data_IF_793167201868
#
_entry.id   IF_793167201868
#
_cell.length_a   1.000
_cell.length_b   1.000
_cell.length_c   1.000
_cell.angle_alpha   90.00
_cell.angle_beta   90.00
_cell.angle_gamma   90.00
#
_symmetry.space_group_name_H-M   'P 1'
#
loop_
_entity.id
_entity.type
_entity.pdbx_description
1 polymer ?
#
# COMPACT_ATOMS: atom_id res chain seq x y z
N UNK A 1 19.56 -8.86 9.53
CA UNK A 1 17.84 -8.72 9.94
C UNK A 1 17.59 -7.33 9.73
N UNK A 2 17.11 -6.16 8.60
CA UNK A 2 16.93 -5.15 8.40
C UNK A 2 15.90 -4.37 10.03
N UNK A 3 16.98 -3.31 10.50
CA UNK A 3 16.48 -2.70 11.74
C UNK A 3 14.87 -1.89 11.46
N UNK A 4 13.87 -1.70 10.18
CA UNK A 4 12.64 -1.36 10.06
C UNK A 4 11.89 -2.99 10.45
N UNK A 5 12.18 -4.13 9.82
CA UNK A 5 11.56 -5.16 10.44
C UNK A 5 11.43 -5.81 11.23
N UNK A 6 12.46 -5.22 11.94
CA UNK A 6 12.69 -5.20 13.99
C UNK A 6 11.92 -4.31 14.68
N UNK A 7 11.90 -2.96 14.24
CA UNK A 7 10.89 -2.47 14.53
C UNK A 7 9.53 -2.42 14.33
N UNK A 8 8.88 -2.84 13.00
CA UNK A 8 7.63 -3.53 12.43
C UNK A 8 6.79 -4.63 13.68
N UNK A 9 8.01 -5.14 13.94
CA UNK A 9 7.63 -6.64 14.93
C UNK A 9 7.39 -6.28 16.29
N UNK A 10 8.14 -5.16 16.70
CA UNK A 10 8.43 -4.13 17.64
C UNK A 10 6.79 -3.78 18.32
N UNK A 11 6.68 -2.51 17.45
CA UNK A 11 6.26 -1.43 17.32
C UNK A 11 5.05 -1.31 16.07
N UNK A 12 5.06 -2.47 15.25
CA UNK A 12 3.59 -2.28 14.18
C UNK A 12 2.44 -2.97 14.82
N UNK A 13 2.45 -3.00 16.02
CA UNK A 13 1.17 -3.19 16.43
C UNK A 13 0.00 -1.95 17.21
N UNK A 14 1.37 -0.84 17.15
CA UNK A 14 1.02 0.48 17.76
C UNK A 14 0.42 0.96 16.05
N UNK A 15 0.71 0.87 14.96
CA UNK A 15 0.64 1.45 13.87
C UNK A 15 -0.89 2.16 13.39
N UNK A 16 -1.01 3.24 13.40
CA UNK A 16 -2.61 3.81 13.49
C UNK A 16 -3.27 3.26 12.03
N UNK A 17 -4.32 2.85 11.67
CA UNK A 17 -4.78 1.99 10.90
C UNK A 17 -5.65 3.52 9.99
N UNK A 18 -5.57 3.51 8.77
CA UNK A 18 -6.29 4.69 7.96
C UNK A 18 -6.10 5.63 8.40
N UNK A 19 -4.68 6.35 8.58
CA UNK A 19 -3.97 7.31 9.29
C UNK A 19 -4.83 8.87 8.74
N UNK A 20 -4.38 8.77 7.51
CA UNK A 20 -5.21 9.42 6.59
C UNK A 20 -6.32 10.26 7.06
N UNK A 21 -7.27 9.76 7.42
CA UNK A 21 -8.52 9.73 8.13
C UNK A 21 -8.61 10.66 9.26
N UNK A 22 -8.06 10.49 10.07
CA UNK A 22 -7.31 11.27 11.31
C UNK A 22 -6.59 12.71 10.81
N UNK A 23 -5.86 12.53 9.74
CA UNK A 23 -5.25 13.83 9.55
C UNK A 23 -6.10 14.59 9.01
N UNK A 24 -7.31 14.20 8.29
CA UNK A 24 -8.18 14.72 7.42
C UNK A 24 -8.93 15.55 8.22
N UNK A 25 -9.84 14.71 9.57
CA UNK A 25 -10.47 15.22 10.63
C UNK A 25 -9.62 16.50 11.44
N UNK A 26 -8.05 16.08 11.45
CA UNK A 26 -7.23 17.20 12.20
C UNK A 26 -7.52 18.42 11.56
N UNK A 27 -7.48 18.43 9.54
CA UNK A 27 -7.42 19.60 8.90
C UNK A 27 -8.87 20.20 9.17
N UNK A 28 -10.08 19.61 8.69
CA UNK A 28 -11.11 19.75 9.34
C UNK A 28 -11.60 21.00 10.85
N UNK A 29 -10.96 20.03 11.56
CA UNK A 29 -10.97 21.23 12.99
C UNK A 29 -9.55 22.03 12.75
N UNK A 30 -8.86 22.37 12.23
CA UNK A 30 -7.56 23.24 11.78
C UNK A 30 -8.60 24.14 11.07
N UNK A 31 -9.69 24.19 9.88
CA UNK A 31 -10.44 25.37 9.38
C UNK A 31 -11.57 25.51 10.32
N UNK A 32 -12.09 24.85 10.93
CA UNK A 32 -13.62 25.47 11.92
C UNK A 32 -12.34 26.31 12.59
N UNK A 33 -11.34 26.29 13.47
CA UNK A 33 -10.56 27.49 14.16
C UNK A 33 -10.03 28.18 13.53
N UNK A 34 -9.74 28.15 12.02
CA UNK A 34 -9.49 29.49 11.53
C UNK A 34 -11.04 30.28 11.04
N UNK A 35 -11.78 29.83 10.97
CA UNK A 35 -13.62 30.61 10.95
C UNK A 35 -13.53 31.09 12.78
N UNK A 36 -13.69 30.44 13.43
CA UNK A 36 -14.39 31.07 14.73
C UNK A 36 -13.26 31.15 15.70
N UNK A 37 -12.17 30.99 15.79
CA UNK A 37 -11.20 31.31 16.65
C UNK A 37 -9.82 31.04 16.09
N UNK A 38 -9.52 32.61 14.86
CA UNK A 38 -8.20 32.81 14.69
C UNK A 38 -6.89 33.58 15.19
N UNK A 39 -7.87 33.71 16.53
CA UNK A 39 -6.64 34.32 17.72
C UNK A 39 -5.91 33.34 18.04
N UNK A 40 -6.62 32.14 18.49
CA UNK A 40 -6.01 30.47 19.00
C UNK A 40 -5.31 30.21 17.62
N UNK A 41 -5.67 30.51 16.30
CA UNK A 41 -4.35 29.67 15.41
C UNK A 41 -3.30 30.17 15.16
N UNK A 42 -3.09 31.70 15.38
CA UNK A 42 -1.99 32.29 15.44
C UNK A 42 -0.63 31.96 16.53
N UNK A 43 -1.26 31.35 17.70
CA UNK A 43 -0.59 30.65 19.00
C UNK A 43 -0.24 28.95 18.51
N UNK A 44 -1.11 28.03 17.64
CA UNK A 44 -0.64 26.70 17.32
C UNK A 44 -0.28 26.83 16.21
N UNK A 45 0.18 27.67 15.12
CA UNK A 45 0.96 28.00 13.90
C UNK A 45 2.76 27.20 14.17
N UNK A 46 3.06 26.65 13.40
CA UNK A 46 4.21 26.81 13.72
C UNK A 46 4.93 28.00 13.50
N UNK A 47 6.29 28.55 14.55
CA UNK A 47 6.56 29.64 14.80
C UNK A 47 8.35 29.03 15.10
N UNK A 48 8.88 28.84 14.40
CA UNK A 48 10.70 28.46 15.14
C UNK A 48 11.07 29.09 15.73
N UNK A 49 10.42 30.53 16.19
CA UNK A 49 11.40 31.37 17.24
C UNK A 49 10.65 31.39 18.32
N UNK A 50 8.83 31.76 18.12
CA UNK A 50 8.50 31.20 19.51
C UNK A 50 8.62 29.95 20.12
N UNK A 51 9.23 28.31 19.64
CA UNK A 51 9.82 27.78 19.84
C UNK A 51 10.66 27.45 20.56
N UNK A 52 12.05 28.38 20.20
CA UNK A 52 13.36 28.37 21.11
C UNK A 52 13.68 29.12 22.16
N UNK A 53 12.61 30.59 21.75
CA UNK A 53 12.77 31.46 22.82
C UNK A 53 11.81 32.11 23.75
N UNK A 54 10.36 31.61 23.00
CA UNK A 54 9.10 31.43 23.88
C UNK A 54 8.78 29.95 24.53
N UNK A 55 9.54 29.03 24.32
CA UNK A 55 9.50 27.53 24.65
C UNK A 55 7.95 27.13 24.76
N UNK A 56 8.00 27.18 23.67
CA UNK A 56 6.55 27.25 22.96
C UNK A 56 6.31 25.51 22.13
N UNK A 57 6.86 24.46 22.89
CA UNK A 57 7.14 23.37 22.16
C UNK A 57 5.56 22.71 21.35
N UNK A 58 4.77 23.11 22.41
CA UNK A 58 3.23 22.41 21.71
C UNK A 58 3.52 22.96 20.14
N UNK A 59 3.50 23.75 19.65
CA UNK A 59 4.29 24.32 18.15
C UNK A 59 4.91 23.16 17.49
N UNK A 60 5.51 22.68 17.62
CA UNK A 60 6.02 21.47 17.40
C UNK A 60 5.05 20.19 16.64
N UNK A 61 4.11 20.12 17.33
CA UNK A 61 3.08 19.41 16.99
C UNK A 61 1.50 20.01 16.41
N UNK A 62 0.78 21.03 16.91
CA UNK A 62 0.02 21.57 16.44
C UNK A 62 -0.34 22.36 15.05
N UNK A 63 0.89 22.05 14.12
CA UNK A 63 0.87 22.61 12.75
C UNK A 63 0.09 21.45 11.99
N UNK A 64 0.65 20.58 12.50
CA UNK A 64 -0.34 19.60 12.31
C UNK A 64 -1.99 19.55 11.79
N UNK A 65 -2.44 20.42 12.53
CA UNK A 65 -4.07 20.44 12.55
C UNK A 65 -4.36 22.05 11.42
N UNK A 66 -2.98 22.10 10.70
CA UNK A 66 -3.90 23.20 9.94
C UNK A 66 -3.10 22.56 8.36
N UNK A 67 -4.01 22.77 7.76
CA UNK A 67 -4.42 22.68 6.31
C UNK A 67 -3.44 23.52 5.38
N UNK A 68 -2.64 22.58 4.22
CA UNK A 68 -1.91 23.18 3.50
C UNK A 68 -2.30 24.93 3.00
N UNK A 69 -3.37 24.73 2.28
CA UNK A 69 -4.36 25.93 1.75
C UNK A 69 -5.54 26.41 2.40
N UNK A 70 -5.70 27.97 2.18
CA UNK A 70 -6.86 28.72 2.85
C UNK A 70 -8.17 28.15 2.21
N UNK A 71 -9.08 28.42 3.07
CA UNK A 71 -10.54 28.43 2.42
C UNK A 71 -10.95 28.66 1.34
N UNK A 72 -11.04 27.42 0.69
CA UNK A 72 -11.78 27.84 -1.23
C UNK A 72 -12.65 26.95 -1.05
N UNK A 73 -13.44 27.10 -2.54
CA UNK A 73 -14.98 26.16 -3.07
C UNK A 73 -13.88 24.79 -3.48
N UNK A 74 -12.72 24.89 -3.72
CA UNK A 74 -12.44 23.49 -4.01
C UNK A 74 -11.68 22.79 -2.90
N UNK A 75 -11.39 23.57 -1.49
CA UNK A 75 -11.41 22.73 -0.22
C UNK A 75 -11.62 21.15 -0.17
N UNK A 76 -12.83 20.65 -0.04
CA UNK A 76 -13.35 19.83 -0.34
C UNK A 76 -13.13 18.96 -1.27
N UNK A 77 -12.83 19.26 -2.33
CA UNK A 77 -12.48 18.51 -3.65
C UNK A 77 -10.42 18.01 -3.08
N UNK A 78 -9.93 19.11 -2.69
CA UNK A 78 -8.12 18.64 -2.22
C UNK A 78 -8.32 17.99 -1.19
N UNK A 79 -9.21 17.89 -0.46
CA UNK A 79 -9.58 16.89 1.04
C UNK A 79 -9.62 15.40 0.80
N UNK A 80 -10.82 15.47 -0.34
CA UNK A 80 -11.23 13.68 -1.18
C UNK A 80 -10.12 13.28 -1.80
N UNK A 81 -9.42 14.29 -2.70
CA UNK A 81 -8.14 13.64 -3.06
C UNK A 81 -6.98 13.14 -2.24
N UNK A 82 -7.05 13.86 -0.81
CA UNK A 82 -5.52 13.74 -0.37
C UNK A 82 -6.09 12.49 0.64
N UNK A 83 -7.31 12.20 1.14
CA UNK A 83 -8.10 11.11 1.67
C UNK A 83 -7.79 9.67 0.46
N UNK A 84 -7.85 9.48 -0.66
CA UNK A 84 -7.30 8.83 -1.86
C UNK A 84 -6.47 8.40 -2.07
N UNK A 85 -5.37 9.54 -2.00
CA UNK A 85 -4.15 9.38 -2.13
C UNK A 85 -3.26 8.87 -1.33
N UNK A 86 -3.55 9.01 0.04
CA UNK A 86 -3.38 8.31 1.07
C UNK A 86 -3.70 7.38 1.40
N UNK A 87 -4.87 7.04 1.36
CA UNK A 87 -5.28 5.48 1.34
C UNK A 87 -4.85 4.43 0.42
N UNK A 88 -4.56 5.07 -0.53
CA UNK A 88 -3.86 3.78 -1.72
C UNK A 88 -2.81 3.78 -1.30
N UNK A 89 -1.68 4.87 -0.54
CA UNK A 89 -0.45 4.32 -0.46
C UNK A 89 -0.53 3.66 0.42
N UNK A 90 -1.42 3.87 1.57
CA UNK A 90 -1.67 2.60 2.99
C UNK A 90 -1.05 1.58 2.39
N UNK A 91 -2.47 0.97 1.31
CA UNK A 91 -2.55 -0.19 0.79
C UNK A 91 -1.31 -0.85 0.35
N UNK A 92 -0.76 -0.02 -0.36
CA UNK A 92 0.53 -0.66 -1.36
C UNK A 92 1.83 -0.55 -0.18
N UNK A 93 1.73 0.13 0.67
CA UNK A 93 3.32 0.11 1.45
C UNK A 93 2.88 -0.50 2.38
N UNK A 94 1.76 -0.88 2.86
CA UNK A 94 0.98 -1.19 4.28
C UNK A 94 1.33 -0.30 5.19
N UNK A 95 0.00 -0.41 6.06
CA UNK A 95 0.06 0.82 7.70
C UNK A 95 1.27 1.26 8.26
N UNK A 96 2.15 0.31 8.76
CA UNK A 96 3.12 0.40 9.13
C UNK A 96 4.22 1.54 8.60
N UNK A 97 4.46 0.64 7.91
CA UNK A 97 5.62 1.97 6.62
C UNK A 97 5.15 3.38 6.21
N UNK A 98 3.76 3.42 6.39
CA UNK A 98 2.84 4.90 6.06
C UNK A 98 2.49 5.71 6.99
N UNK A 99 2.73 5.09 8.38
CA UNK A 99 2.83 5.84 10.01
C UNK A 99 4.53 6.31 9.93
N UNK A 100 5.27 5.48 9.70
CA UNK A 100 6.71 5.83 10.22
C UNK A 100 7.26 6.63 8.75
N UNK A 101 7.21 6.49 8.03
CA UNK A 101 7.02 7.92 6.39
C UNK A 101 6.04 9.48 7.47
N UNK A 102 4.86 8.92 7.41
CA UNK A 102 4.05 10.71 8.08
C UNK A 102 4.72 10.69 8.97
N UNK A 103 4.89 10.28 10.21
CA UNK A 103 4.95 10.64 11.98
C UNK A 103 6.72 11.06 11.49
N UNK A 104 7.91 10.25 10.86
CA UNK A 104 8.76 10.38 10.64
C UNK A 104 9.12 11.91 10.12
N UNK A 105 8.40 11.80 8.89
CA UNK A 105 8.31 13.33 7.89
C UNK A 105 8.03 14.32 8.79
N UNK A 106 6.77 14.48 9.86
CA UNK A 106 6.73 15.36 10.60
C UNK A 106 7.48 16.00 11.83
N UNK A 107 8.25 15.10 12.44
CA UNK A 107 9.10 14.86 13.03
C UNK A 107 10.38 15.71 12.56
N UNK A 108 11.11 15.22 11.42
CA UNK A 108 11.85 15.64 10.69
C UNK A 108 11.60 16.84 10.28
N UNK A 109 11.05 17.18 9.58
CA UNK A 109 10.75 18.70 8.95
C UNK A 109 10.48 19.58 10.61
N UNK A 110 9.71 19.43 11.25
CA UNK A 110 9.53 20.55 12.24
C UNK A 110 11.14 20.55 13.55
N UNK A 111 11.82 19.40 13.45
CA UNK A 111 13.43 19.85 13.91
C UNK A 111 14.06 20.67 13.01
N UNK A 112 13.87 20.54 11.67
CA UNK A 112 14.98 21.22 10.88
C UNK A 112 14.58 22.58 10.24
N UNK A 113 13.17 22.84 10.85
CA UNK A 113 12.98 23.96 10.49
C UNK A 113 12.79 24.40 11.61
N UNK A 114 12.67 24.28 12.75
CA UNK A 114 13.25 24.83 14.14
C UNK A 114 14.69 24.97 13.83
N UNK A 115 15.61 24.25 13.77
CA UNK A 115 17.00 25.04 13.48
C UNK A 115 17.44 25.93 12.72
N UNK A 116 16.36 25.69 11.34
CA UNK A 116 17.17 26.44 10.60
C UNK A 116 15.97 28.07 10.89
N UNK A 117 15.11 27.91 11.75
CA UNK A 117 15.17 29.45 12.00
C UNK A 117 15.88 30.24 13.25
N UNK A 118 16.32 29.24 14.05
CA UNK A 118 17.34 29.78 15.09
C UNK A 118 18.76 30.25 14.66
N UNK A 119 19.07 29.77 13.36
CA UNK A 119 19.90 29.92 12.51
C UNK A 119 19.75 31.54 12.10
N UNK A 120 18.66 31.04 11.21
CA UNK A 120 18.55 32.56 10.47
C UNK A 120 18.33 33.80 11.16
N UNK A 121 17.65 33.72 12.65
CA UNK A 121 17.70 34.71 13.61
C UNK A 121 19.10 35.00 13.88
N UNK A 122 19.83 34.26 14.12
CA UNK A 122 21.05 34.81 14.67
C UNK A 122 22.26 35.33 13.86
N UNK A 123 21.89 34.83 12.46
CA UNK A 123 22.57 35.66 11.18
C UNK A 123 22.09 36.98 11.13
N UNK A 124 20.71 37.31 11.38
CA UNK A 124 19.98 38.57 11.38
C UNK A 124 19.26 38.51 10.38
N UNK A 125 19.06 37.10 9.75
CA UNK A 125 17.36 37.23 8.31
C UNK A 125 16.51 37.64 9.38
N UNK A 126 15.71 37.64 7.73
CA UNK A 126 14.16 37.86 8.42
C UNK A 126 13.25 36.04 8.52
N UNK A 127 12.95 36.29 9.67
CA UNK A 127 12.53 34.97 10.18
C UNK A 127 11.00 34.77 9.83
N UNK A 128 10.39 34.43 8.43
CA UNK A 128 9.13 34.11 7.88
C UNK A 128 8.27 32.77 8.41
N UNK A 129 7.07 32.71 8.62
CA UNK A 129 6.46 31.50 8.77
C UNK A 129 6.38 30.82 7.46
N UNK A 130 6.73 29.51 7.77
CA UNK A 130 6.69 29.11 6.54
C UNK A 130 5.50 27.65 6.37
N UNK A 131 4.82 27.60 5.49
CA UNK A 131 3.84 26.69 5.37
C UNK A 131 4.16 25.60 5.71
N UNK A 132 4.35 24.61 6.48
CA UNK A 132 4.97 23.37 6.07
C UNK A 132 4.36 22.19 6.11
N UNK A 133 3.12 22.40 5.80
CA UNK A 133 1.88 21.34 5.49
C UNK A 133 1.66 21.13 4.24
N UNK A 134 2.77 22.15 3.61
CA UNK A 134 2.00 22.35 1.96
C UNK A 134 3.50 21.18 1.38
N UNK A 135 4.65 21.54 1.99
CA UNK A 135 5.83 20.29 1.54
C UNK A 135 5.60 19.20 1.82
N UNK A 136 4.52 18.77 3.36
CA UNK A 136 4.53 17.59 3.22
C UNK A 136 3.46 16.88 2.67
N UNK A 137 2.26 17.64 2.28
CA UNK A 137 1.48 17.20 1.20
C UNK A 137 2.09 16.87 0.01
N UNK A 138 3.06 17.75 -0.44
CA UNK A 138 3.69 17.30 -1.98
C UNK A 138 4.65 15.78 -1.69
N UNK A 139 5.24 15.44 -0.26
CA UNK A 139 6.40 14.75 -0.43
C UNK A 139 5.38 13.50 -0.88
N UNK A 140 4.10 13.34 0.21
CA UNK A 140 3.35 12.36 0.66
C UNK A 140 2.88 12.21 -1.07
N UNK A 141 2.29 13.38 -2.54
CA UNK A 141 2.13 13.41 -3.43
C UNK A 141 2.99 12.44 -4.32
N UNK A 142 4.63 13.08 -4.12
CA UNK A 142 5.84 12.16 -4.67
C UNK A 142 5.65 11.10 -4.31
N UNK A 143 5.48 10.33 -3.14
CA UNK A 143 5.11 9.06 -2.91
C UNK A 143 4.48 8.70 -3.72
N UNK A 144 2.83 9.08 -3.63
CA UNK A 144 1.78 8.24 -4.52
C UNK A 144 1.95 8.43 -5.95
N UNK A 145 2.88 9.13 -6.87
CA UNK A 145 3.22 9.09 -8.06
C UNK A 145 4.09 7.87 -7.95
N UNK A 146 5.26 8.25 -7.37
CA UNK A 146 6.20 6.77 -7.75
C UNK A 146 5.57 5.53 -7.27
N UNK A 147 4.99 4.80 -6.20
CA UNK A 147 4.33 3.43 -6.51
C UNK A 147 3.29 3.82 -7.51
N UNK A 148 2.24 4.79 -8.08
CA UNK A 148 1.20 4.60 -8.96
C UNK A 148 1.66 5.68 -10.35
N UNK A 149 2.54 5.17 -10.88
CA UNK A 149 3.08 5.83 -12.26
C UNK A 149 2.22 6.41 -13.08
N UNK A 150 1.68 5.15 -13.53
CA UNK A 150 0.44 5.15 -14.29
C UNK A 150 -1.10 5.85 -14.10
N UNK A 151 -1.38 6.09 -12.94
CA UNK A 151 -2.30 6.40 -12.16
C UNK A 151 -2.88 7.73 -13.08
N UNK A 152 -4.01 7.46 -13.27
CA UNK A 152 -4.71 8.58 -14.18
C UNK A 152 -5.48 9.21 -12.91
N UNK A 153 -4.82 10.89 -12.66
CA UNK A 153 -6.09 11.61 -11.57
C UNK A 153 -6.57 12.99 -12.37
N UNK A 154 -7.43 13.27 -12.79
CA UNK A 154 -8.38 13.85 -13.26
C UNK A 154 -7.85 15.75 -12.39
N UNK A 155 -6.80 15.85 -12.75
CA UNK A 155 -6.82 17.99 -12.42
C UNK A 155 -8.27 18.58 -12.99
N UNK A 156 -8.56 19.57 -11.74
CA UNK A 156 -9.69 20.14 -11.16
C UNK A 156 -10.59 19.62 -11.88
N UNK A 157 -11.22 18.36 -11.57
CA UNK A 157 -12.04 17.32 -12.25
C UNK A 157 -12.19 17.08 -13.40
N UNK A 158 -11.68 17.59 -14.94
CA UNK A 158 -11.58 18.03 -16.18
C UNK A 158 -10.44 17.00 -16.78
N UNK A 159 -9.46 17.51 -16.45
CA UNK A 159 -8.45 17.36 -17.34
C UNK A 159 -6.97 15.85 -16.74
N UNK A 160 -7.56 14.84 -17.84
CA UNK A 160 -7.03 13.65 -17.04
C UNK A 160 -5.14 13.57 -17.27
N UNK A 161 -4.58 13.89 -16.33
CA UNK A 161 -3.06 13.51 -16.13
C UNK A 161 -2.45 12.20 -15.53
N UNK A 162 -1.16 11.66 -15.85
CA UNK A 162 -0.56 10.57 -15.36
C UNK A 162 0.04 10.89 -13.79
N UNK A 163 -0.09 10.14 -12.90
CA UNK A 163 0.67 11.13 -11.50
C UNK A 163 1.94 11.31 -11.58
N UNK A 164 2.72 10.30 -12.56
CA UNK A 164 4.01 10.83 -13.26
C UNK A 164 4.53 12.09 -14.07
N UNK A 165 3.68 12.63 -14.10
CA UNK A 165 3.54 13.91 -15.17
C UNK A 165 3.34 14.93 -14.01
N UNK A 166 2.57 15.07 -13.26
CA UNK A 166 2.11 15.91 -12.13
C UNK A 166 3.13 16.11 -11.06
N UNK A 167 3.49 15.04 -10.48
CA UNK A 167 4.90 14.70 -10.32
C UNK A 167 6.20 15.27 -10.45
N UNK A 168 6.46 15.09 -12.21
CA UNK A 168 7.67 16.54 -12.45
C UNK A 168 7.36 17.63 -12.44
N UNK A 169 5.71 18.30 -12.50
CA UNK A 169 5.56 19.40 -12.25
C UNK A 169 5.77 20.12 -11.25
N UNK A 170 5.78 18.94 -10.10
CA UNK A 170 5.83 19.38 -8.67
C UNK A 170 7.01 19.84 -8.58
N UNK A 171 8.06 18.88 -8.69
CA UNK A 171 9.44 19.32 -8.66
C UNK A 171 9.93 20.61 -9.14
N UNK A 172 9.99 20.47 -10.41
CA UNK A 172 10.21 21.90 -11.37
C UNK A 172 9.48 22.51 -10.05
N UNK A 173 8.85 22.71 -9.67
CA UNK A 173 8.23 24.25 -8.93
C UNK A 173 8.88 24.29 -7.75
N UNK A 174 9.23 22.93 -6.89
CA UNK A 174 9.78 22.99 -5.68
C UNK A 174 11.26 23.43 -6.26
N UNK A 175 12.24 23.14 -7.05
CA UNK A 175 13.56 23.76 -7.65
C UNK A 175 13.03 25.30 -7.85
N UNK A 176 11.92 25.93 -8.44
CA UNK A 176 12.32 27.12 -8.65
C UNK A 176 12.14 27.89 -7.17
N UNK A 177 11.17 27.43 -6.72
CA UNK A 177 10.54 27.66 -4.96
C UNK A 177 12.11 27.32 -4.21
N UNK A 178 13.05 26.23 -4.83
CA UNK A 178 14.09 26.75 -3.80
C UNK A 178 14.84 27.93 -4.30
N UNK A 179 14.92 28.32 -4.90
CA UNK A 179 15.82 29.31 -5.44
C UNK A 179 15.42 30.67 -4.96
N UNK A 180 14.41 31.25 -5.25
CA UNK A 180 14.03 31.89 -4.46
C UNK A 180 13.25 32.39 -3.26
N UNK A 181 13.42 31.27 -2.34
CA UNK A 181 12.99 30.86 -1.45
C UNK A 181 13.62 31.28 -0.23
N UNK A 182 13.43 31.97 1.44
CA UNK A 182 14.55 32.18 2.13
C UNK A 182 14.56 31.13 2.78
N UNK A 183 16.27 31.32 3.73
CA UNK A 183 16.67 29.80 4.11
C UNK A 183 15.95 28.95 4.83
N UNK A 184 14.61 29.29 5.48
CA UNK A 184 13.77 28.61 5.99
C UNK A 184 13.44 27.94 5.07
N UNK A 185 12.58 27.86 4.10
CA UNK A 185 11.47 27.51 3.16
C UNK A 185 12.90 26.51 2.52
N UNK A 186 14.11 26.91 2.00
CA UNK A 186 15.05 25.75 1.38
C UNK A 186 15.49 24.43 2.57
N UNK A 187 15.52 24.56 3.47
CA UNK A 187 15.80 23.89 4.74
C UNK A 187 14.60 22.93 4.68
N UNK A 188 13.08 23.26 4.64
CA UNK A 188 12.09 22.44 5.05
C UNK A 188 11.78 21.22 3.42
N UNK A 189 11.91 22.43 2.28
CA UNK A 189 12.20 21.23 0.92
C UNK A 189 13.01 20.58 0.91
N UNK A 190 14.44 20.77 1.46
CA UNK A 190 15.24 19.62 1.23
C UNK A 190 14.99 18.84 2.36
N UNK A 191 14.36 18.87 3.74
CA UNK A 191 13.57 18.04 4.73
C UNK A 191 12.58 17.07 4.21
N UNK A 192 11.91 17.82 3.75
CA UNK A 192 10.82 16.91 2.50
C UNK A 192 11.31 15.96 1.38
N UNK A 193 12.05 16.74 1.10
CA UNK A 193 12.31 15.49 -0.15
C UNK A 193 13.37 14.84 0.23
N UNK A 194 14.00 14.45 1.30
CA UNK A 194 14.87 13.80 2.26
C UNK A 194 13.62 12.75 2.61
N UNK A 195 12.74 13.56 2.97
CA UNK A 195 11.93 12.03 3.62
C UNK A 195 11.14 11.11 2.92
N UNK A 196 11.17 11.83 1.58
CA UNK A 196 10.84 10.95 0.13
C UNK A 196 11.79 10.24 -0.55
N UNK A 197 13.02 10.88 -0.50
CA UNK A 197 14.69 9.95 -0.78
C UNK A 197 14.87 8.73 0.21
N UNK A 198 14.44 8.84 1.74
CA UNK A 198 14.36 7.82 2.59
C UNK A 198 13.48 7.04 2.18
N UNK A 199 12.22 6.94 1.95
CA UNK A 199 11.44 6.11 1.77
C UNK A 199 11.66 5.42 0.53
N UNK A 200 11.98 6.27 -0.57
CA UNK A 200 12.27 5.36 -1.85
C UNK A 200 13.60 4.29 -1.79
N UNK A 201 14.44 4.77 -1.11
CA UNK A 201 15.49 3.83 -1.17
C UNK A 201 15.27 2.41 -0.08
N UNK A 202 14.61 2.79 1.06
CA UNK A 202 13.98 1.51 1.53
C UNK A 202 13.04 0.91 1.01
N UNK A 203 11.83 1.71 0.30
CA UNK A 203 11.23 0.85 -0.87
C UNK A 203 11.88 -0.32 -1.39
N UNK A 204 12.52 0.65 -2.15
CA UNK A 204 13.25 -0.28 -3.22
C UNK A 204 14.18 -1.48 -2.77
N UNK A 205 14.56 -1.65 -1.17
CA UNK A 205 15.16 -2.35 -0.84
C UNK A 205 14.64 -3.46 -0.48
N UNK A 206 12.91 -2.94 0.08
CA UNK A 206 12.05 -4.37 0.59
C UNK A 206 11.58 -4.82 -0.89
N UNK A 207 11.53 -4.21 -2.09
CA UNK A 207 10.97 -4.75 -3.71
C UNK A 207 11.89 -5.89 -3.97
N UNK A 208 13.54 -5.20 -3.88
CA UNK A 208 14.45 -6.50 -4.30
C UNK A 208 14.55 -7.67 -3.18
N UNK A 209 14.33 -7.26 -1.79
CA UNK A 209 14.19 -8.36 -1.51
C UNK A 209 13.05 -9.50 -1.29
N UNK A 210 12.15 -8.89 -1.44
CA UNK A 210 10.73 -9.49 -1.42
C UNK A 210 10.73 -10.62 -2.72
N UNK A 211 11.03 -10.25 -3.70
CA UNK A 211 11.53 -10.88 -5.10
C UNK A 211 12.48 -11.91 -4.35
N UNK A 212 13.69 -11.59 -4.44
CA UNK A 212 14.44 -12.46 -3.61
C UNK A 212 13.79 -13.19 -2.95
N UNK A 213 13.06 -13.24 -2.08
CA UNK A 213 12.52 -14.03 -1.13
C UNK A 213 11.72 -15.57 -1.81
N UNK A 214 10.71 -14.65 -2.68
CA UNK A 214 9.98 -14.60 -3.49
C UNK A 214 10.59 -16.39 -4.37
N UNK A 215 11.31 -15.72 -5.07
CA UNK A 215 12.60 -16.26 -5.83
C UNK A 215 12.66 -17.87 -5.20
N UNK A 216 13.67 -17.44 -3.93
CA UNK A 216 13.92 -18.25 -3.30
C UNK A 216 12.86 -19.57 -2.97
N UNK A 217 11.59 -19.20 -2.21
CA UNK A 217 10.63 -19.85 -2.32
C UNK A 217 10.02 -20.58 -3.01
N UNK A 218 10.19 -20.30 -4.34
CA UNK A 218 9.77 -20.74 -5.78
C UNK A 218 10.73 -22.16 -5.99
N UNK A 219 12.10 -21.87 -5.56
CA UNK A 219 12.90 -22.86 -5.73
C UNK A 219 13.04 -23.55 -5.00
N UNK A 220 12.46 -23.49 -3.64
CA UNK A 220 12.88 -24.23 -2.06
C UNK A 220 11.42 -25.36 -2.70
N UNK A 221 10.19 -24.63 -3.06
CA UNK A 221 9.46 -25.56 -3.42
C UNK A 221 9.14 -26.31 -4.45
N UNK A 222 9.44 -25.94 -5.73
CA UNK A 222 10.44 -27.03 -7.01
C UNK A 222 11.26 -28.07 -6.26
N UNK A 223 11.82 -27.98 -5.84
CA UNK A 223 12.65 -28.77 -5.37
C UNK A 223 12.02 -29.75 -4.21
N UNK A 224 11.11 -29.34 -3.56
CA UNK A 224 10.77 -30.49 -2.56
C UNK A 224 9.81 -31.22 -3.18
N UNK A 225 8.86 -30.59 -4.50
CA UNK A 225 8.25 -31.04 -5.17
C UNK A 225 9.07 -32.04 -6.24
N UNK A 226 9.99 -32.04 -6.32
CA UNK A 226 10.85 -33.38 -6.74
C UNK A 226 11.31 -34.39 -6.16
N UNK A 227 11.18 -33.97 -4.53
CA UNK A 227 11.42 -35.30 -3.52
C UNK A 227 10.05 -36.31 -2.89
N UNK A 228 8.85 -35.85 -3.24
CA UNK A 228 7.48 -35.71 -3.01
C UNK A 228 7.57 -36.96 -4.02
N UNK A 229 7.84 -38.07 -4.14
CA UNK A 229 7.55 -39.59 -4.85
C UNK A 229 6.34 -39.65 -3.86
N UNK A 230 5.02 -39.01 -4.99
CA UNK A 230 3.88 -39.45 -3.90
C UNK A 230 3.78 -41.29 -3.99
N UNK A 231 3.68 -41.93 -3.01
CA UNK A 231 3.47 -43.41 -3.07
C UNK A 231 1.72 -43.27 -2.91
N UNK A 232 0.93 -43.48 -4.26
CA UNK A 232 -0.13 -44.04 -3.94
C UNK A 232 -0.36 -45.39 -3.16
N UNK A 233 -0.61 -44.90 -1.88
CA UNK A 233 -1.28 -45.73 -0.82
C UNK A 233 -2.51 -46.41 -1.34
N UNK A 234 -2.67 -47.63 -1.66
CA UNK A 234 -4.43 -47.99 -2.07
C UNK A 234 -5.17 -48.31 -0.83
N UNK A 235 -5.81 -47.68 -0.52
CA UNK A 235 -6.16 -48.24 0.70
C UNK A 235 -7.36 -49.34 -0.09
N UNK A 236 -7.20 -50.59 0.84
CA UNK A 236 -8.09 -51.38 1.27
C UNK A 236 -7.73 -52.90 0.73
N UNK A 237 -7.59 -53.93 1.67
CA UNK A 237 -7.74 -55.31 1.80
C UNK A 237 -6.72 -56.09 1.49
N UNK A 238 -5.92 -56.55 2.39
CA UNK A 238 -5.18 -57.65 2.91
C UNK A 238 -5.24 -58.94 1.01
N UNK A 239 -3.87 -59.38 1.04
CA UNK A 239 -3.96 -60.76 0.17
C UNK A 239 -3.06 -60.18 -0.72
N UNK A 240 -1.73 -61.82 0.33
CA UNK A 240 -0.03 -61.34 -0.69
C UNK A 240 -0.34 -61.86 -2.18
N UNK A 241 0.44 -60.81 -2.79
CA UNK A 241 1.56 -61.30 -3.83
C UNK A 241 2.42 -60.31 -5.01
N UNK A 242 3.38 -59.95 -4.47
CA UNK A 242 4.36 -59.52 -5.45
C UNK A 242 4.01 -59.23 -6.80
N UNK A 243 2.98 -58.10 -7.47
CA UNK A 243 3.25 -58.13 -8.89
C UNK A 243 4.02 -57.26 -9.44
N UNK A 244 5.11 -56.69 -9.80
CA UNK A 244 5.64 -55.30 -10.65
C UNK A 244 4.00 -55.06 -11.68
N UNK A 245 3.50 -54.18 -11.98
CA UNK A 245 2.80 -53.27 -12.69
C UNK A 245 3.09 -52.19 -13.44
N UNK A 246 3.48 -52.07 -14.45
CA UNK A 246 3.54 -50.75 -14.78
C UNK A 246 1.88 -49.72 -14.74
N UNK A 247 2.32 -48.73 -15.00
CA UNK A 247 0.77 -47.68 -14.47
C UNK A 247 0.47 -48.05 -16.34
N UNK A 248 -0.15 -48.63 -16.85
CA UNK A 248 -1.14 -48.70 -17.77
C UNK A 248 -2.40 -48.63 -17.36
N UNK A 249 -3.52 -47.77 -17.32
CA UNK A 249 -4.82 -47.80 -17.48
C UNK A 249 -5.63 -47.19 -16.65
N UNK A 250 -5.09 -45.94 -15.99
CA UNK A 250 -6.31 -45.13 -15.52
C UNK A 250 -7.33 -45.06 -16.73
N UNK A 251 -8.53 -45.17 -17.12
CA UNK A 251 -9.51 -44.49 -17.55
C UNK A 251 -10.13 -43.49 -16.86
N UNK A 252 -10.61 -42.29 -17.36
CA UNK A 252 -11.56 -40.70 -16.62
C UNK A 252 -12.77 -41.33 -16.99
N UNK A 253 -13.41 -42.06 -17.46
CA UNK A 253 -14.73 -41.99 -17.53
C UNK A 253 -15.65 -43.50 -17.29
N UNK A 254 -16.29 -43.75 -16.57
CA UNK A 254 -16.76 -45.41 -16.86
C UNK A 254 -18.34 -45.62 -16.67
N UNK A 255 -18.54 -46.02 -17.20
CA UNK A 255 -20.30 -46.28 -16.74
C UNK A 255 -20.97 -46.94 -16.34
N UNK A 256 -21.29 -46.66 -15.02
CA UNK A 256 -22.08 -47.03 -13.94
C UNK A 256 -22.69 -49.11 -14.14
N UNK A 257 -23.57 -49.04 -15.29
CA UNK A 257 -23.89 -49.68 -15.41
C UNK A 257 -23.22 -51.20 -16.18
N UNK A 258 -23.02 -50.72 -17.31
CA UNK A 258 -22.16 -51.17 -18.53
C UNK A 258 -20.47 -51.21 -17.99
N UNK A 259 -20.13 -50.78 -17.52
CA UNK A 259 -18.39 -50.74 -17.39
C UNK A 259 -17.67 -50.16 -18.34
N UNK A 260 -18.13 -50.43 -19.69
CA UNK A 260 -17.50 -49.60 -20.89
C UNK A 260 -16.98 -48.60 -19.99
N UNK A 261 -16.16 -48.14 -20.70
CA UNK A 261 -14.98 -46.51 -20.55
C UNK A 261 -15.08 -46.29 -21.94
N UNK A 262 -14.59 -44.59 -21.71
CA UNK A 262 -13.79 -43.95 -22.87
C UNK A 262 -13.30 -44.75 -24.20
N UNK A 263 -12.37 -45.83 -23.69
CA UNK A 263 -11.62 -46.74 -24.71
C UNK A 263 -12.34 -47.45 -25.19
N UNK A 264 -13.37 -47.84 -24.89
CA UNK A 264 -14.15 -49.29 -25.61
C UNK A 264 -15.05 -48.33 -27.43
N UNK A 265 -15.09 -46.89 -27.49
CA UNK A 265 -15.45 -46.86 -27.95
C UNK A 265 -15.47 -45.15 -28.54
N UNK A 266 -15.15 -44.72 -29.77
CA UNK A 266 -14.71 -43.35 -29.99
C UNK A 266 -15.83 -42.35 -29.92
N UNK A 267 -17.02 -43.01 -29.95
CA UNK A 267 -18.28 -42.25 -29.75
C UNK A 267 -19.06 -42.33 -28.60
N UNK A 268 -18.42 -42.65 -27.78
CA UNK A 268 -18.86 -42.55 -26.56
C UNK A 268 -19.60 -41.59 -25.42
N UNK A 269 -20.28 -41.09 -25.58
CA UNK A 269 -20.40 -39.44 -24.46
C UNK A 269 -20.87 -39.91 -23.00
N UNK A 270 -19.93 -39.47 -21.71
CA UNK A 270 -20.34 -39.80 -20.76
C UNK A 270 -20.89 -38.86 -19.81
N UNK A 271 -21.99 -38.94 -18.87
CA UNK A 271 -22.78 -37.59 -18.39
C UNK A 271 -23.06 -38.53 -16.86
N UNK A 272 -22.84 -37.50 -16.06
CA UNK A 272 -23.45 -37.54 -14.33
C UNK A 272 -24.73 -37.47 -14.61
N UNK A 273 -25.89 -38.23 -13.61
CA UNK A 273 -27.09 -38.12 -13.72
C UNK A 273 -27.59 -37.02 -12.48
N UNK A 274 -28.29 -35.84 -12.42
CA UNK A 274 -28.23 -34.86 -11.53
C UNK A 274 -29.45 -35.36 -10.68
N UNK A 275 -29.84 -36.73 -10.70
CA UNK A 275 -31.14 -37.19 -9.54
C UNK A 275 -30.61 -38.53 -9.31
N UNK A 276 -29.41 -38.86 -8.95
CA UNK A 276 -28.91 -40.12 -7.88
C UNK A 276 -28.13 -39.42 -7.41
N UNK A 277 -28.27 -39.89 -5.80
CA UNK A 277 -27.77 -39.67 -4.93
C UNK A 277 -26.04 -40.30 -4.64
N UNK A 278 -25.03 -39.31 -5.44
CA UNK A 278 -23.44 -40.13 -5.91
C UNK A 278 -23.38 -39.55 -7.22
N UNK A 279 -21.76 -39.41 -7.45
CA UNK A 279 -21.25 -39.31 -8.35
C UNK A 279 -21.05 -40.28 -9.66
N UNK A 280 -22.33 -41.03 -10.01
CA UNK A 280 -22.60 -42.02 -10.92
C UNK A 280 -22.26 -41.42 -12.57
N UNK A 281 -21.81 -42.04 -13.21
CA UNK A 281 -21.26 -41.69 -14.90
C UNK A 281 -22.00 -42.56 -15.39
N UNK A 282 -23.00 -42.26 -16.48
CA UNK A 282 -23.18 -43.21 -17.74
C UNK A 282 -22.53 -42.45 -19.09
N UNK A 283 -23.11 -44.12 -19.97
CA UNK A 283 -23.05 -43.57 -21.02
C UNK A 283 -23.99 -43.50 -21.67
N UNK A 284 -24.15 -42.66 -22.90
CA UNK A 284 -25.35 -41.98 -23.90
C UNK A 284 -26.60 -43.12 -23.58
N UNK A 285 -26.13 -44.52 -23.80
CA UNK A 285 -27.54 -45.51 -24.09
C UNK A 285 -27.85 -45.24 -22.55
N UNK A 286 -27.38 -45.90 -20.93
CA UNK A 286 -27.90 -46.08 -19.94
C UNK A 286 -27.96 -44.73 -19.39
N UNK A 287 -27.39 -43.17 -19.95
CA UNK A 287 -28.33 -42.03 -19.20
C UNK A 287 -29.78 -41.62 -19.26
N UNK A 288 -30.40 -42.58 -19.91
CA UNK A 288 -31.94 -42.30 -20.02
C UNK A 288 -32.33 -43.72 -19.83
N UNK A 289 -32.01 -44.38 -19.17
CA UNK A 289 -32.70 -46.16 -18.76
C UNK A 289 -32.49 -46.66 -17.64
N UNK A 290 -31.25 -46.19 -16.93
CA UNK A 290 -30.82 -46.41 -15.46
C UNK A 290 -31.88 -46.26 -14.43
N UNK A 291 -31.97 -46.88 -13.21
CA UNK A 291 -32.54 -46.94 -11.85
C UNK A 291 -31.78 -45.83 -11.33
N UNK A 292 -32.40 -44.54 -10.54
CA UNK A 292 -31.81 -43.40 -9.92
C UNK A 292 -31.33 -44.62 -8.30
N UNK A 293 -30.21 -43.91 -8.34
CA UNK A 293 -30.09 -44.80 -6.79
C UNK A 293 -30.12 -43.24 -5.82
N UNK A 294 -31.07 -44.13 -4.57
CA UNK A 294 -31.89 -42.56 -3.75
C UNK A 294 -30.45 -42.63 -2.12
#
# INVERSE_FOLDING_TARGET
>A
MNFLYKLEKKIGKYAVPNLTRYIIIAFVIGYLLMIFAPQIVVNLLFDGMSIVEGHQYWRIFTWIFFPPDGISFFTLIILFCYYSIGNAIERAVGTFLYNVYTFGGYIITSISVTVASYISYNLGMLVHAVNITYYMVISIFLMYAYIYQDAVMLLFMIFPFKAKWLAYIDLILLAYEFIYTTLIGRVTIVACLLNFAVFYLINERYKKKGYRNSAYMKRKSASNRKKTKFTVVEGGMSGNEHRKTTPQNITRHKCAICGRSERDGEELEFRFCSKCNGNYEYCSEHLYTHEHVK
#
